data_IF_642040495549
#
_entry.id   IF_642040495549
#
_cell.length_a   1.000
_cell.length_b   1.000
_cell.length_c   1.000
_cell.angle_alpha   90.00
_cell.angle_beta   90.00
_cell.angle_gamma   90.00
#
_symmetry.space_group_name_H-M   'P 1'
#
loop_
_entity.id
_entity.type
_entity.pdbx_description
1 polymer ?
#
# COMPACT_ATOMS: atom_id res chain seq x y z
N UNK A 1 -3.40 19.01 -6.94
CA UNK A 1 -4.68 19.76 -6.93
C UNK A 1 -4.19 21.39 -5.63
N UNK A 2 -3.57 21.14 -4.61
CA UNK A 2 -2.80 22.52 -3.90
C UNK A 2 -2.67 23.43 -4.86
N UNK A 3 -1.12 22.88 -5.81
CA UNK A 3 -0.50 23.44 -6.98
C UNK A 3 -1.21 24.04 -7.77
N UNK A 4 -2.23 23.19 -8.38
CA UNK A 4 -3.34 23.98 -9.24
C UNK A 4 -4.22 25.34 -9.08
N UNK A 5 -4.51 25.42 -7.54
CA UNK A 5 -5.74 25.50 -6.84
C UNK A 5 -4.56 27.59 -6.38
N UNK A 6 -3.03 26.95 -6.30
CA UNK A 6 -2.37 28.83 -5.95
C UNK A 6 -1.57 28.90 -7.46
N UNK A 7 -2.29 28.02 -8.51
CA UNK A 7 -1.58 28.50 -9.68
C UNK A 7 -0.38 28.54 -10.01
N UNK A 8 0.29 27.21 -9.87
CA UNK A 8 1.61 26.73 -9.89
C UNK A 8 1.63 25.40 -11.08
N UNK A 9 2.31 26.05 -12.08
CA UNK A 9 2.58 24.93 -13.00
C UNK A 9 4.00 23.99 -13.11
N UNK A 10 3.23 23.01 -12.99
CA UNK A 10 3.89 21.59 -12.51
C UNK A 10 3.91 21.09 -13.96
N UNK A 11 4.91 20.04 -14.08
CA UNK A 11 5.07 19.46 -14.89
C UNK A 11 4.11 18.19 -15.73
N UNK A 12 3.05 17.90 -14.25
CA UNK A 12 1.62 17.25 -14.76
C UNK A 12 0.64 18.47 -15.61
N UNK A 13 0.40 19.71 -14.77
CA UNK A 13 -0.23 20.43 -15.06
C UNK A 13 -0.43 20.88 -16.42
N UNK A 14 0.72 21.00 -17.09
CA UNK A 14 1.25 21.67 -17.86
C UNK A 14 1.21 20.41 -18.49
N UNK A 15 1.47 19.00 -18.94
CA UNK A 15 1.45 17.92 -20.03
C UNK A 15 -0.09 17.79 -20.14
N UNK A 16 -1.06 18.04 -19.17
CA UNK A 16 -2.37 17.96 -19.29
C UNK A 16 -3.39 19.15 -19.32
N UNK A 17 -2.77 20.14 -20.05
CA UNK A 17 -3.69 21.51 -20.18
C UNK A 17 -3.77 22.22 -19.12
N UNK A 18 -3.90 21.83 -18.17
CA UNK A 18 -4.92 22.28 -16.39
C UNK A 18 -4.39 23.51 -16.46
N UNK A 19 -3.10 24.24 -16.68
CA UNK A 19 -3.09 25.63 -16.81
C UNK A 19 -3.78 26.31 -17.42
N UNK A 20 -4.58 26.16 -18.97
CA UNK A 20 -5.67 26.74 -19.61
C UNK A 20 -7.22 26.90 -19.06
N UNK A 21 -7.18 26.26 -18.05
CA UNK A 21 -8.60 26.17 -16.97
C UNK A 21 -8.83 27.33 -16.53
N UNK A 22 -9.98 28.23 -16.44
CA UNK A 22 -10.28 29.20 -15.68
C UNK A 22 -10.44 28.63 -13.90
N UNK A 23 -10.16 27.82 -13.73
CA UNK A 23 -10.19 27.50 -12.27
C UNK A 23 -8.69 27.35 -11.76
N UNK A 24 -7.75 27.35 -12.97
CA UNK A 24 -6.00 27.30 -12.35
C UNK A 24 -5.67 29.07 -11.79
N UNK A 25 -5.29 29.14 -10.48
CA UNK A 25 -4.74 29.96 -9.92
C UNK A 25 -6.26 30.67 -8.81
N UNK A 26 -7.48 30.24 -9.22
CA UNK A 26 -8.02 30.64 -8.17
C UNK A 26 -8.25 30.51 -6.94
N UNK A 27 -6.96 29.78 -6.03
CA UNK A 27 -6.71 29.81 -4.64
C UNK A 27 -5.86 30.64 -4.23
N UNK A 28 -5.06 31.52 -4.88
CA UNK A 28 -4.04 32.07 -4.68
C UNK A 28 -4.30 32.79 -2.89
N UNK A 29 -4.88 33.46 -3.11
CA UNK A 29 -5.22 34.21 -1.85
C UNK A 29 -4.94 33.56 -0.46
N UNK A 30 -5.15 32.47 -0.28
CA UNK A 30 -4.39 31.36 0.74
C UNK A 30 -3.40 30.58 0.40
N UNK A 31 -3.02 30.29 1.46
CA UNK A 31 -1.60 29.15 1.75
C UNK A 31 -1.52 27.82 1.40
N UNK A 32 -0.76 27.43 0.95
CA UNK A 32 -0.96 25.73 1.08
C UNK A 32 -1.24 25.11 2.43
N UNK A 33 -0.92 25.74 3.51
CA UNK A 33 -1.45 24.92 4.60
C UNK A 33 -2.61 25.19 4.75
N UNK A 34 -3.58 26.13 4.24
CA UNK A 34 -4.84 26.11 4.29
C UNK A 34 -5.56 25.56 3.79
N UNK A 35 -5.23 25.50 1.82
CA UNK A 35 -5.72 24.76 1.43
C UNK A 35 -5.50 22.92 1.63
N UNK A 36 -4.69 22.59 2.16
CA UNK A 36 -4.21 21.11 2.54
C UNK A 36 -5.13 20.82 3.94
N UNK A 37 -5.45 22.42 4.95
CA UNK A 37 -6.67 21.80 5.63
C UNK A 37 -8.01 21.80 5.13
N UNK A 38 -8.64 22.42 4.39
CA UNK A 38 -10.00 22.35 3.66
C UNK A 38 -10.02 21.52 3.09
N UNK A 39 -8.81 20.50 2.38
CA UNK A 39 -9.46 19.32 1.61
C UNK A 39 -9.02 18.10 2.68
N UNK A 40 -8.45 18.01 3.71
CA UNK A 40 -8.85 17.35 4.76
C UNK A 40 -10.16 17.62 5.34
N UNK A 41 -10.55 18.70 5.74
CA UNK A 41 -11.79 18.76 5.96
C UNK A 41 -12.96 18.30 5.11
N UNK A 42 -12.98 18.76 3.86
CA UNK A 42 -13.46 17.55 2.86
C UNK A 42 -13.59 16.34 2.91
N UNK A 43 -12.63 16.11 3.40
CA UNK A 43 -12.34 14.16 3.39
C UNK A 43 -13.03 13.40 4.61
N UNK A 44 -12.88 14.51 5.57
CA UNK A 44 -13.41 13.91 6.61
C UNK A 44 -15.06 14.19 6.87
N UNK A 45 -15.32 15.12 6.74
CA UNK A 45 -16.81 15.57 5.87
C UNK A 45 -17.63 14.70 4.78
N UNK A 46 -17.04 13.82 4.32
CA UNK A 46 -17.42 12.74 3.20
C UNK A 46 -17.61 13.51 1.97
N UNK A 47 -17.22 14.89 1.87
CA UNK A 47 -17.63 15.35 0.58
C UNK A 47 -16.85 14.73 -0.41
N UNK A 48 -15.50 14.19 0.01
CA UNK A 48 -14.32 13.69 -0.68
C UNK A 48 -13.99 12.24 -0.46
N UNK A 49 -13.15 11.42 -1.48
CA UNK A 49 -13.01 10.19 -1.14
C UNK A 49 -12.19 10.28 -1.24
N UNK A 50 -10.42 9.14 -0.95
CA UNK A 50 -9.29 8.58 -1.48
C UNK A 50 -9.76 7.38 -2.45
N UNK A 51 -9.71 7.28 -3.87
CA UNK A 51 -9.82 5.58 -4.61
C UNK A 51 -8.08 5.08 -3.93
N UNK A 52 -8.14 3.91 -3.31
CA UNK A 52 -7.29 2.91 -2.49
C UNK A 52 -6.75 2.16 -4.04
N UNK A 53 -7.04 2.02 -4.76
CA UNK A 53 -7.13 0.96 -6.41
C UNK A 53 -5.79 2.40 -7.52
N UNK A 54 -6.15 3.76 -7.52
CA UNK A 54 -5.12 4.66 -8.20
C UNK A 54 -4.49 5.91 -7.48
N UNK A 55 -3.24 5.86 -7.43
CA UNK A 55 -2.22 6.98 -6.50
C UNK A 55 -2.72 7.73 -6.01
N UNK A 56 -3.37 7.85 -4.69
CA UNK A 56 -3.93 8.90 -4.06
C UNK A 56 -4.90 10.08 -4.73
N UNK A 57 -5.57 9.70 -5.53
CA UNK A 57 -6.66 10.44 -6.31
C UNK A 57 -7.58 10.22 -5.50
N UNK A 58 -8.39 11.88 -5.89
CA UNK A 58 -9.52 12.30 -5.06
C UNK A 58 -10.38 12.17 -5.85
N UNK A 59 -11.95 11.44 -5.28
CA UNK A 59 -13.05 11.32 -6.04
C UNK A 59 -14.34 12.34 -4.85
N UNK A 60 -15.46 12.78 -5.78
CA UNK A 60 -16.17 13.57 -5.15
C UNK A 60 -16.89 12.20 -5.17
N UNK A 61 -17.60 12.87 -3.72
CA UNK A 61 -18.48 11.31 -3.36
C UNK A 61 -20.42 11.79 -3.53
N UNK A 62 -20.57 11.29 -3.63
CA UNK A 62 -22.55 11.73 -4.06
C UNK A 62 -23.35 12.70 -2.90
N UNK A 63 -22.69 12.99 -1.54
CA UNK A 63 -22.80 13.92 -0.57
C UNK A 63 -21.74 15.42 -1.38
N UNK A 64 -20.78 14.98 -2.03
CA UNK A 64 -20.10 16.20 -2.35
C UNK A 64 -20.21 16.66 -3.57
N UNK A 65 -21.57 15.95 -4.59
CA UNK A 65 -21.98 16.58 -5.92
C UNK A 65 -23.45 17.24 -5.00
N UNK A 66 -23.99 16.94 -4.25
CA UNK A 66 -24.95 17.33 -3.57
C UNK A 66 -24.36 18.71 -3.19
N UNK A 67 -23.52 18.96 -1.77
CA UNK A 67 -22.71 20.06 -1.88
C UNK A 67 -22.58 21.36 -2.77
N UNK A 68 -21.91 20.86 -4.08
CA UNK A 68 -21.71 21.81 -5.04
C UNK A 68 -23.26 21.73 -5.97
N UNK A 69 -24.83 21.18 -5.73
CA UNK A 69 -25.83 22.17 -6.15
C UNK A 69 -26.13 22.92 -4.71
N UNK A 70 -25.72 22.43 -3.71
CA UNK A 70 -26.70 23.34 -2.29
C UNK A 70 -25.38 23.28 -1.44
N UNK A 71 -24.29 24.89 -1.60
CA UNK A 71 -23.20 24.54 -0.93
C UNK A 71 -23.75 24.88 0.67
N UNK A 72 -23.04 24.12 1.60
CA UNK A 72 -23.40 24.71 3.20
C UNK A 72 -22.08 24.87 3.91
N UNK A 73 -22.26 25.81 4.66
CA UNK A 73 -20.84 25.91 5.28
C UNK A 73 -20.49 25.20 6.41
N UNK A 74 -18.91 24.80 6.29
CA UNK A 74 -18.01 23.95 7.18
C UNK A 74 -17.31 24.52 8.00
N UNK A 75 -16.33 24.02 8.99
CA UNK A 75 -15.63 24.96 9.70
C UNK A 75 -13.96 24.56 9.34
N UNK A 76 -13.51 24.91 8.76
CA UNK A 76 -12.12 24.38 8.90
C UNK A 76 -11.12 24.96 9.84
N UNK A 77 -10.63 24.01 10.16
CA UNK A 77 -9.08 24.03 11.48
C UNK A 77 -8.23 25.28 10.77
N UNK A 78 -7.97 26.29 10.86
CA UNK A 78 -7.00 27.27 10.83
C UNK A 78 -5.51 26.48 11.75
N UNK A 79 -4.33 25.67 10.90
CA UNK A 79 -3.21 25.50 11.88
C UNK A 79 -2.78 26.93 12.23
N UNK A 80 -2.39 27.37 13.85
CA UNK A 80 -2.44 28.31 13.97
C UNK A 80 -0.93 28.07 14.31
N UNK A 81 0.16 28.77 14.36
CA UNK A 81 1.69 29.11 14.51
C UNK A 81 1.52 28.91 15.91
N UNK A 82 1.93 28.52 16.85
CA UNK A 82 1.60 28.70 18.52
C UNK A 82 3.39 28.55 18.80
N UNK A 83 3.83 29.88 19.01
CA UNK A 83 4.87 30.18 19.86
C UNK A 83 4.89 29.33 21.06
N UNK A 84 6.18 29.15 20.87
CA UNK A 84 6.13 28.61 22.45
C UNK A 84 6.05 28.92 23.40
N UNK A 85 5.39 27.67 24.24
CA UNK A 85 5.68 27.75 25.67
C UNK A 85 5.39 25.96 25.75
N UNK A 86 6.46 25.54 27.17
CA UNK A 86 6.39 24.88 27.67
C UNK A 86 5.34 23.72 28.21
N UNK A 87 5.42 22.10 27.96
CA UNK A 87 4.50 21.42 29.28
C UNK A 87 3.13 20.96 28.76
N UNK A 88 3.17 20.45 28.18
CA UNK A 88 2.07 18.90 28.56
C UNK A 88 2.26 17.33 27.79
N UNK A 89 2.91 16.82 28.58
CA UNK A 89 2.95 15.52 28.63
C UNK A 89 1.37 14.56 28.14
N UNK A 90 1.02 14.44 26.51
CA UNK A 90 0.03 13.43 26.71
C UNK A 90 0.52 12.77 25.24
N UNK A 91 0.22 11.23 25.60
CA UNK A 91 0.67 10.61 24.30
C UNK A 91 -0.32 10.54 22.81
N UNK A 92 0.48 10.94 22.25
CA UNK A 92 -0.57 10.46 20.68
C UNK A 92 -0.25 9.47 20.11
N UNK A 93 -1.05 8.31 20.36
CA UNK A 93 -1.13 7.22 19.51
C UNK A 93 -1.72 8.15 18.09
N UNK A 94 -0.40 7.49 17.21
CA UNK A 94 -0.71 7.60 15.04
C UNK A 94 -0.39 6.63 14.41
N UNK A 95 -1.63 6.06 14.50
CA UNK A 95 -1.74 4.68 13.04
C UNK A 95 -1.46 5.60 11.62
N UNK A 96 -0.78 5.26 10.79
CA UNK A 96 -1.89 5.27 9.38
C UNK A 96 -1.07 6.49 8.45
N UNK A 97 0.08 6.13 7.71
CA UNK A 97 0.06 6.62 6.32
C UNK A 97 0.21 8.09 6.34
N UNK A 98 1.27 8.45 5.87
CA UNK A 98 1.50 9.56 4.73
C UNK A 98 1.55 11.12 5.12
N UNK A 99 1.49 11.09 6.53
CA UNK A 99 2.23 12.77 7.23
C UNK A 99 3.97 12.41 7.55
N UNK A 100 4.61 13.48 6.87
CA UNK A 100 5.97 13.71 7.83
C UNK A 100 6.16 13.35 8.86
N UNK A 101 6.79 12.38 9.90
CA UNK A 101 6.65 12.59 10.99
C UNK A 101 7.66 14.28 11.58
N UNK A 102 6.72 15.33 12.31
CA UNK A 102 7.82 16.45 12.37
C UNK A 102 8.51 16.30 13.48
N UNK A 103 8.65 15.59 14.58
CA UNK A 103 9.63 15.34 15.16
C UNK A 103 10.37 14.28 15.06
N UNK A 104 10.60 13.03 14.19
CA UNK A 104 11.41 12.36 13.69
C UNK A 104 12.24 13.83 13.06
N UNK A 105 11.29 14.34 12.32
CA UNK A 105 12.42 15.41 10.85
C UNK A 105 13.22 16.36 12.10
N UNK A 106 12.37 17.14 12.93
CA UNK A 106 13.19 18.05 14.07
C UNK A 106 14.76 17.48 14.29
N UNK A 107 14.38 16.39 15.14
CA UNK A 107 15.82 15.26 15.43
C UNK A 107 16.57 15.12 14.16
N UNK A 108 16.46 14.77 13.06
CA UNK A 108 17.20 14.51 11.83
C UNK A 108 17.83 15.46 11.90
N UNK A 109 17.24 16.86 11.84
CA UNK A 109 18.06 18.32 11.35
C UNK A 109 18.87 18.50 12.12
N UNK A 110 18.79 18.37 13.73
CA UNK A 110 19.55 18.77 14.92
C UNK A 110 20.58 17.50 14.62
N UNK A 111 21.10 16.76 13.70
CA UNK A 111 21.73 15.26 13.70
C UNK A 111 22.48 15.93 12.33
N UNK A 112 22.06 16.39 11.46
CA UNK A 112 22.95 16.95 10.42
C UNK A 112 23.29 18.23 10.73
N UNK A 113 23.00 19.35 11.53
CA UNK A 113 23.72 20.07 11.86
C UNK A 113 25.00 20.19 12.19
N UNK A 114 24.91 18.93 13.44
CA UNK A 114 26.02 18.67 14.20
C UNK A 114 26.87 17.69 13.34
N UNK A 115 26.78 16.77 12.25
CA UNK A 115 27.29 16.21 11.42
C UNK A 115 28.36 17.33 10.81
N UNK A 116 27.33 18.60 9.90
CA UNK A 116 28.33 19.65 9.40
C UNK A 116 29.17 19.96 9.72
N UNK A 117 28.76 20.22 11.57
CA UNK A 117 29.97 20.85 12.00
C UNK A 117 31.25 20.01 12.28
N UNK A 118 31.03 18.36 12.46
CA UNK A 118 32.04 17.77 12.97
C UNK A 118 32.54 17.79 11.50
N UNK A 119 32.19 17.62 10.26
CA UNK A 119 32.84 17.41 9.36
C UNK A 119 32.84 18.70 8.02
N UNK A 120 32.89 19.53 9.08
CA UNK A 120 33.15 21.22 8.10
C UNK A 120 32.71 20.87 6.79
N UNK A 121 31.43 20.62 7.19
CA UNK A 121 30.86 20.97 4.94
C UNK A 121 29.43 21.61 5.60
N UNK A 122 29.05 22.09 4.59
CA UNK A 122 27.35 22.69 4.83
C UNK A 122 26.19 21.78 4.98
N UNK A 123 25.38 21.83 5.64
CA UNK A 123 24.52 20.89 6.22
C UNK A 123 24.02 19.78 5.32
N UNK A 124 23.39 20.96 3.90
CA UNK A 124 22.79 20.15 2.58
C UNK A 124 23.45 19.31 2.23
N UNK A 125 24.72 19.30 2.14
CA UNK A 125 25.92 18.50 1.72
C UNK A 125 26.06 17.06 2.11
N UNK A 126 25.19 16.93 3.23
CA UNK A 126 24.69 15.26 4.01
C UNK A 126 23.35 14.93 3.48
N UNK A 127 22.56 15.95 3.56
CA UNK A 127 21.07 15.21 3.40
C UNK A 127 20.52 16.26 2.86
N UNK A 128 19.57 16.59 1.65
CA UNK A 128 18.76 17.49 1.75
C UNK A 128 17.53 18.01 2.54
N UNK A 129 16.77 18.30 2.66
CA UNK A 129 15.17 18.29 3.18
C UNK A 129 14.16 17.52 3.03
N UNK A 130 14.08 17.22 1.29
CA UNK A 130 13.10 16.57 1.04
C UNK A 130 13.91 14.99 1.34
N UNK A 131 14.98 14.85 1.29
CA UNK A 131 15.79 13.29 1.84
C UNK A 131 15.12 13.03 3.54
N UNK A 132 15.04 14.20 4.05
CA UNK A 132 15.21 14.30 5.53
C UNK A 132 13.50 13.64 5.57
N UNK A 133 12.33 14.46 5.14
CA UNK A 133 11.28 14.04 4.91
C UNK A 133 10.25 12.87 4.61
N UNK A 134 11.51 12.25 3.61
CA UNK A 134 11.30 10.87 2.72
C UNK A 134 11.59 10.30 4.19
N UNK A 135 12.73 10.14 4.75
CA UNK A 135 13.08 9.42 6.29
C UNK A 135 12.11 9.39 6.90
N UNK A 136 11.66 11.04 7.20
CA UNK A 136 10.82 10.76 8.68
C UNK A 136 9.43 10.22 7.99
N UNK A 137 8.96 9.75 6.85
CA UNK A 137 7.64 8.91 6.41
C UNK A 137 8.03 7.48 5.97
N UNK A 138 9.02 7.64 5.81
CA UNK A 138 9.44 6.10 5.78
C UNK A 138 10.10 4.57 6.82
N UNK A 139 10.81 5.44 7.55
CA UNK A 139 11.63 5.61 9.10
C UNK A 139 12.66 4.23 8.37
N UNK A 140 13.76 4.85 7.51
CA UNK A 140 14.73 3.52 7.37
C UNK A 140 15.33 2.95 8.67
N UNK A 141 15.25 2.10 8.59
CA UNK A 141 16.18 1.76 10.00
C UNK A 141 17.44 0.34 9.36
N UNK A 142 17.44 0.17 8.19
CA UNK A 142 18.60 -0.34 7.40
C UNK A 142 19.51 0.65 6.20
N UNK A 143 20.79 0.80 6.10
CA UNK A 143 21.73 1.11 5.22
C UNK A 143 21.22 0.85 4.06
N UNK A 144 20.56 -0.41 3.70
CA UNK A 144 20.02 -0.37 2.30
C UNK A 144 18.25 0.14 1.89
N UNK A 145 17.94 -0.09 3.26
CA UNK A 145 16.36 0.74 2.98
C UNK A 145 16.78 2.31 2.97
N UNK A 146 18.04 3.09 3.33
CA UNK A 146 18.29 4.19 3.25
C UNK A 146 18.82 4.79 2.04
N UNK A 147 19.60 3.85 1.39
CA UNK A 147 19.74 4.11 0.00
C UNK A 147 18.37 4.23 -1.15
N UNK A 148 17.49 3.87 -0.59
CA UNK A 148 16.35 3.60 -1.57
C UNK A 148 15.64 5.07 -1.22
N UNK A 149 15.69 6.22 -0.56
CA UNK A 149 15.71 7.19 -0.43
C UNK A 149 15.68 8.29 -1.39
N UNK A 150 15.10 9.18 -2.13
CA UNK A 150 15.66 9.82 -2.68
C UNK A 150 16.39 10.97 -2.68
N UNK A 151 17.65 11.06 -3.64
CA UNK A 151 18.54 12.06 -2.90
C UNK A 151 19.79 11.05 -2.29
N UNK A 152 19.72 10.38 -1.81
CA UNK A 152 20.39 9.22 -1.15
C UNK A 152 21.21 7.96 -1.32
N UNK A 153 22.19 8.32 -2.39
CA UNK A 153 23.12 7.64 -3.14
C UNK A 153 24.09 6.98 -2.45
N UNK A 154 24.32 6.17 -2.79
CA UNK A 154 25.45 4.73 -2.02
C UNK A 154 26.51 5.35 -1.43
N UNK A 155 27.39 6.31 -2.21
CA UNK A 155 27.97 7.13 -1.80
C UNK A 155 27.96 7.88 -0.24
N UNK A 156 26.65 8.60 -0.11
CA UNK A 156 25.85 9.31 0.77
C UNK A 156 25.61 8.20 2.28
N UNK A 157 24.81 7.74 1.94
CA UNK A 157 24.78 6.69 2.61
C UNK A 157 25.60 5.91 3.60
N UNK A 158 26.34 5.10 2.47
CA UNK A 158 28.24 4.93 3.43
C UNK A 158 28.39 6.42 4.18
N UNK A 159 28.83 7.50 3.94
CA UNK A 159 29.33 8.24 4.58
C UNK A 159 28.59 8.93 5.78
N UNK A 160 27.66 8.89 5.61
CA UNK A 160 26.53 9.88 6.74
C UNK A 160 25.13 8.58 7.44
N UNK A 161 24.91 7.80 6.85
CA UNK A 161 23.85 6.56 6.81
C UNK A 161 24.07 6.06 8.20
N UNK A 162 24.72 5.83 8.55
CA UNK A 162 25.04 4.98 9.78
C UNK A 162 24.26 5.78 11.02
N UNK A 163 24.69 7.16 11.24
CA UNK A 163 23.73 7.49 12.39
C UNK A 163 22.55 7.92 12.26
N UNK A 164 22.58 8.11 11.07
CA UNK A 164 20.91 8.35 10.93
C UNK A 164 20.20 7.47 10.91
N UNK A 165 20.54 6.18 10.83
CA UNK A 165 19.79 4.71 10.28
C UNK A 165 19.65 4.53 12.05
N UNK A 166 20.72 4.75 12.96
CA UNK A 166 20.64 4.34 14.22
C UNK A 166 19.72 5.51 15.03
N UNK A 167 19.83 6.36 14.59
CA UNK A 167 18.45 7.44 15.08
C UNK A 167 17.05 7.00 14.79
N UNK A 168 17.10 6.78 13.92
CA UNK A 168 15.53 6.36 12.85
C UNK A 168 15.36 5.15 13.94
N UNK A 169 15.77 4.17 14.04
CA UNK A 169 16.01 2.92 14.25
C UNK A 169 15.48 3.15 16.25
N UNK A 170 16.44 3.93 16.97
CA UNK A 170 16.24 4.05 18.10
C UNK A 170 14.82 4.80 18.76
N UNK A 171 14.53 5.70 17.30
CA UNK A 171 13.10 6.52 17.59
C UNK A 171 11.82 5.91 17.23
N UNK A 172 11.78 4.67 16.12
CA UNK A 172 11.12 3.71 16.18
C UNK A 172 11.13 3.10 17.76
N UNK A 173 11.93 2.35 17.93
CA UNK A 173 11.76 1.58 19.16
C UNK A 173 11.15 1.90 20.50
N UNK A 174 11.61 3.22 20.80
CA UNK A 174 11.29 4.17 21.60
C UNK A 174 9.84 4.67 21.58
N UNK A 175 9.18 4.75 20.49
CA UNK A 175 7.67 5.35 20.22
C UNK A 175 6.81 4.22 19.51
N UNK A 176 6.97 3.20 19.53
CA UNK A 176 6.06 1.48 19.12
C UNK A 176 5.69 1.86 17.68
N UNK A 177 6.75 2.55 16.72
CA UNK A 177 5.93 2.92 15.30
C UNK A 177 6.18 1.97 14.42
N UNK A 178 4.70 1.42 14.02
CA UNK A 178 4.45 0.74 12.93
C UNK A 178 5.14 1.34 11.46
N UNK A 179 6.36 0.71 10.97
CA UNK A 179 6.78 1.46 9.83
C UNK A 179 5.85 -0.08 8.11
N UNK A 180 6.21 1.45 7.26
CA UNK A 180 5.34 0.57 6.02
C UNK A 180 6.03 -0.49 5.78
N UNK A 181 7.13 -0.63 6.09
CA UNK A 181 8.33 -1.45 5.26
C UNK A 181 8.05 -2.68 6.02
N UNK A 182 7.79 -2.39 7.44
CA UNK A 182 7.88 -4.00 8.21
C UNK A 182 6.50 -4.46 7.63
N UNK A 183 4.99 -3.59 7.52
CA UNK A 183 4.06 -4.16 6.68
C UNK A 183 4.04 -4.57 5.60
N UNK A 184 4.93 -4.39 4.77
CA UNK A 184 5.81 -5.22 3.53
C UNK A 184 6.31 -6.53 4.16
N UNK A 185 8.01 -6.28 4.98
CA UNK A 185 8.16 -7.59 5.02
C UNK A 185 7.30 -8.42 5.63
N UNK A 186 6.20 -8.27 6.70
CA UNK A 186 5.14 -9.14 7.67
C UNK A 186 4.26 -9.57 6.12
N UNK A 187 4.04 -8.87 5.71
CA UNK A 187 3.13 -9.78 4.36
C UNK A 187 3.58 -10.57 3.12
N UNK A 188 5.17 -10.28 2.98
CA UNK A 188 5.95 -11.37 2.17
C UNK A 188 6.55 -12.36 3.22
N UNK A 189 7.23 -12.40 4.00
CA UNK A 189 7.35 -13.53 5.13
C UNK A 189 6.08 -14.16 5.37
N UNK A 190 5.00 -13.40 5.48
CA UNK A 190 3.77 -14.34 6.21
C UNK A 190 3.38 -14.94 4.62
N UNK A 191 3.07 -14.59 3.79
CA UNK A 191 2.65 -15.06 2.53
C UNK A 191 3.49 -16.41 2.09
N UNK A 192 4.87 -16.55 2.39
CA UNK A 192 5.65 -17.74 2.23
C UNK A 192 5.50 -18.71 3.68
N UNK A 193 5.20 -18.19 4.39
CA UNK A 193 5.25 -19.10 5.83
C UNK A 193 3.62 -19.76 5.58
N UNK A 194 2.94 -19.32 4.97
CA UNK A 194 1.10 -19.71 4.45
C UNK A 194 1.20 -20.74 3.34
N UNK A 195 2.16 -20.43 2.23
CA UNK A 195 2.12 -20.74 1.17
C UNK A 195 2.60 -22.81 1.50
N UNK A 196 3.73 -22.26 2.40
CA UNK A 196 4.38 -23.87 2.71
C UNK A 196 3.23 -24.68 3.86
N UNK A 197 2.62 -23.77 5.27
CA UNK A 197 1.62 -24.49 5.22
C UNK A 197 0.83 -25.19 4.36
N UNK A 198 0.18 -24.71 3.03
CA UNK A 198 -0.37 -25.02 2.16
C UNK A 198 -0.52 -26.46 1.44
N UNK A 199 0.96 -26.49 1.08
CA UNK A 199 1.36 -27.62 0.59
C UNK A 199 1.64 -28.54 2.07
N UNK A 200 1.97 -28.36 3.02
CA UNK A 200 2.06 -29.52 4.18
C UNK A 200 0.63 -29.96 4.48
N UNK A 201 -0.15 -29.19 4.50
CA UNK A 201 -1.29 -29.78 4.95
C UNK A 201 -2.21 -30.39 3.96
N UNK A 202 -2.20 -30.15 2.44
CA UNK A 202 -2.34 -31.04 1.17
C UNK A 202 -1.70 -32.40 1.01
N UNK A 203 -0.43 -32.64 1.43
CA UNK A 203 0.31 -33.33 1.37
C UNK A 203 0.07 -34.22 2.50
N UNK A 204 -0.70 -33.81 3.72
CA UNK A 204 -1.31 -34.61 4.55
C UNK A 204 -2.64 -34.47 4.33
N UNK A 205 -3.41 -34.39 3.29
CA UNK A 205 -4.95 -34.55 3.12
C UNK A 205 -5.99 -34.22 4.01
N UNK A 206 -5.59 -33.02 4.35
CA UNK A 206 -6.19 -32.21 5.24
C UNK A 206 -7.30 -31.22 4.14
N UNK A 207 -8.78 -31.05 4.37
CA UNK A 207 -9.77 -30.56 3.60
C UNK A 207 -9.61 -29.17 3.42
N UNK A 208 -9.79 -28.86 2.74
CA UNK A 208 -9.18 -27.14 1.99
C UNK A 208 -10.52 -26.24 2.59
N UNK A 209 -11.17 -26.69 3.48
CA UNK A 209 -12.54 -25.56 3.79
C UNK A 209 -11.21 -25.35 5.69
N UNK A 210 -11.06 -26.17 5.96
CA UNK A 210 -10.14 -26.82 7.17
C UNK A 210 -8.95 -25.83 7.05
N UNK A 211 -8.06 -25.86 6.16
CA UNK A 211 -7.02 -24.97 5.72
C UNK A 211 -7.46 -23.87 6.00
N UNK A 212 -8.19 -23.36 5.12
CA UNK A 212 -8.93 -21.96 5.40
C UNK A 212 -9.15 -21.35 6.30
N UNK A 213 -10.34 -22.56 7.22
CA UNK A 213 -10.52 -22.06 8.99
C UNK A 213 -9.54 -21.57 9.73
N UNK A 214 -8.36 -22.91 9.51
CA UNK A 214 -7.41 -22.65 10.25
C UNK A 214 -6.48 -21.52 10.66
N UNK A 215 -6.72 -21.14 9.42
CA UNK A 215 -6.14 -19.33 9.24
C UNK A 215 -6.67 -18.52 9.19
N UNK A 216 -7.76 -18.76 9.35
CA UNK A 216 -8.79 -17.35 9.16
C UNK A 216 -8.62 -16.76 7.65
N UNK A 217 -8.77 -17.65 6.84
CA UNK A 217 -9.12 -16.94 5.18
C UNK A 217 -10.50 -17.70 4.95
N UNK A 218 -11.01 -17.05 4.02
CA UNK A 218 -12.18 -17.20 3.11
C UNK A 218 -11.69 -18.17 2.24
N UNK A 219 -12.89 -18.74 1.58
CA UNK A 219 -12.36 -19.88 1.15
C UNK A 219 -11.38 -19.56 -0.35
N UNK A 220 -12.24 -18.30 -0.99
CA UNK A 220 -11.89 -18.09 -2.44
C UNK A 220 -10.09 -17.27 -2.07
N UNK A 221 -10.02 -17.27 -0.92
CA UNK A 221 -8.35 -16.60 -0.92
C UNK A 221 -7.65 -17.46 -0.30
N UNK A 222 -8.21 -19.04 0.31
CA UNK A 222 -7.64 -20.32 0.01
C UNK A 222 -6.96 -20.63 -1.45
N UNK A 223 -8.11 -20.48 -2.15
CA UNK A 223 -8.23 -20.91 -3.72
C UNK A 223 -6.76 -20.05 -4.04
N UNK A 224 -6.74 -19.01 -4.22
CA UNK A 224 -6.05 -17.69 -4.86
C UNK A 224 -4.44 -18.08 -5.04
N UNK A 225 -4.74 -18.25 -3.11
CA UNK A 225 -3.23 -19.17 -2.48
C UNK A 225 -2.66 -20.61 -3.30
N UNK A 226 -3.37 -21.56 -3.19
CA UNK A 226 -2.83 -22.45 -4.03
C UNK A 226 -3.08 -22.31 -5.26
N UNK A 227 -3.62 -21.55 -6.14
CA UNK A 227 -3.33 -21.35 -7.44
C UNK A 227 -2.00 -20.94 -7.67
N UNK A 228 -1.37 -19.73 -6.69
CA UNK A 228 -0.39 -18.84 -7.00
C UNK A 228 0.88 -19.92 -6.66
N UNK A 229 0.61 -20.66 -6.34
CA UNK A 229 1.44 -21.76 -5.45
C UNK A 229 1.62 -23.16 -7.04
N UNK A 230 0.27 -23.38 -7.71
CA UNK A 230 0.66 -23.84 -8.61
C UNK A 230 1.36 -23.48 -9.46
N UNK A 231 0.84 -21.94 -9.66
CA UNK A 231 1.77 -21.28 -10.70
C UNK A 231 3.14 -21.02 -10.67
N UNK A 232 3.49 -20.93 -9.45
CA UNK A 232 5.23 -21.48 -9.07
C UNK A 232 5.65 -22.57 -9.74
N UNK A 233 5.14 -23.75 -9.94
CA UNK A 233 5.61 -24.76 -10.60
C UNK A 233 5.52 -26.04 -9.24
N UNK A 234 4.67 -25.45 -8.36
CA UNK A 234 5.22 -26.60 -7.14
C UNK A 234 3.36 -27.39 -7.51
N UNK A 235 3.93 -28.50 -7.16
CA UNK A 235 3.17 -30.18 -7.88
C UNK A 235 2.58 -29.92 -6.55
N UNK A 236 0.61 -29.71 -6.95
CA UNK A 236 -0.34 -30.29 -5.34
C UNK A 236 -1.02 -30.89 -5.99
N UNK A 237 -1.53 -32.15 -4.76
CA UNK A 237 -3.07 -33.03 -5.43
C UNK A 237 -3.84 -32.67 -4.57
N UNK A 238 -5.12 -31.95 -4.67
CA UNK A 238 -6.18 -31.92 -4.00
C UNK A 238 -7.06 -33.00 -4.67
N UNK A 239 -6.98 -34.05 -5.22
CA UNK A 239 -7.87 -34.96 -5.75
C UNK A 239 -8.97 -35.82 -4.37
N UNK A 240 -8.28 -35.62 -3.57
CA UNK A 240 -8.75 -35.97 -2.38
C UNK A 240 -10.30 -35.48 -1.81
N UNK A 241 -9.97 -34.17 -2.01
CA UNK A 241 -11.01 -33.10 -1.76
C UNK A 241 -11.80 -32.66 -2.76
N UNK A 242 -11.34 -32.72 -4.05
CA UNK A 242 -12.21 -32.76 -5.20
C UNK A 242 -13.05 -34.03 -5.74
N UNK A 243 -13.13 -35.41 -5.00
CA UNK A 243 -13.73 -36.65 -5.25
C UNK A 243 -14.80 -36.61 -3.68
N UNK A 244 -14.50 -35.45 -3.20
CA UNK A 244 -15.66 -35.87 -1.84
C UNK A 244 -16.18 -34.41 -1.89
N UNK A 245 -16.37 -33.61 -2.63
CA UNK A 245 -17.03 -32.16 -3.18
C UNK A 245 -17.69 -31.90 -4.22
N UNK A 246 -17.26 -33.18 -5.39
CA UNK A 246 -17.52 -32.74 -6.73
C UNK A 246 -17.97 -33.89 -7.43
N UNK A 247 -18.96 -34.35 -8.40
CA UNK A 247 -19.28 -35.56 -9.06
C UNK A 247 -18.23 -35.15 -10.09
N UNK A 248 -18.02 -36.82 -10.33
CA UNK A 248 -16.64 -36.92 -11.49
C UNK A 248 -17.14 -36.64 -12.46
N UNK A 249 -18.38 -36.59 -12.98
CA UNK A 249 -18.83 -36.10 -14.52
C UNK A 249 -18.93 -34.80 -14.77
N UNK A 250 -19.01 -33.86 -13.59
CA UNK A 250 -18.60 -32.81 -13.43
C UNK A 250 -17.25 -32.21 -13.99
N UNK A 251 -16.44 -33.23 -12.92
CA UNK A 251 -14.72 -32.85 -12.63
C UNK A 251 -14.58 -33.20 -14.14
N UNK A 252 -14.90 -34.30 -14.96
CA UNK A 252 -14.50 -34.40 -16.64
C UNK A 252 -14.68 -33.58 -17.28
N UNK A 253 -16.08 -33.16 -17.45
CA UNK A 253 -16.26 -31.68 -18.43
C UNK A 253 -15.44 -30.45 -18.35
N UNK A 254 -15.50 -30.02 -16.85
CA UNK A 254 -14.22 -29.02 -16.52
C UNK A 254 -12.42 -29.16 -16.98
N UNK A 255 -12.65 -30.35 -17.20
CA UNK A 255 -10.88 -30.85 -16.56
C UNK A 255 -10.73 -30.98 -18.35
N UNK A 256 -12.03 -31.47 -19.13
CA UNK A 256 -11.85 -31.15 -20.78
C UNK A 256 -11.93 -29.94 -21.55
N UNK A 257 -12.90 -29.24 -20.99
CA UNK A 257 -12.62 -27.53 -21.32
C UNK A 257 -10.94 -27.00 -21.28
N UNK A 258 -10.60 -27.27 -20.25
CA UNK A 258 -9.40 -26.71 -20.17
C UNK A 258 -7.97 -27.54 -21.09
N UNK A 259 -8.49 -28.89 -21.31
CA UNK A 259 -7.72 -29.66 -22.22
C UNK A 259 -7.58 -28.86 -23.85
N UNK A 260 -8.94 -28.54 -24.06
CA UNK A 260 -9.18 -28.11 -25.40
C UNK A 260 -8.85 -26.62 -25.38
N UNK A 261 -8.94 -25.55 -24.05
CA UNK A 261 -8.98 -24.65 -24.19
C UNK A 261 -7.25 -23.88 -24.60
N UNK A 262 -7.50 -23.24 -25.50
CA UNK A 262 -6.02 -21.99 -25.74
C UNK A 262 -5.55 -21.10 -24.51
N UNK A 263 -6.21 -21.16 -23.23
CA UNK A 263 -6.05 -20.12 -22.45
C UNK A 263 -6.88 -20.57 -21.24
N UNK A 264 -5.96 -20.82 -20.21
CA UNK A 264 -6.41 -20.73 -18.37
C UNK A 264 -7.18 -19.42 -17.67
N UNK A 265 -7.64 -18.79 -18.77
CA UNK A 265 -8.83 -17.60 -17.97
C UNK A 265 -9.84 -18.13 -17.37
N UNK A 266 -10.06 -18.27 -15.96
CA UNK A 266 -10.83 -18.20 -14.97
C UNK A 266 -12.44 -17.50 -15.70
N UNK A 267 -12.21 -16.16 -16.06
CA UNK A 267 -13.51 -15.44 -16.65
C UNK A 267 -14.07 -16.30 -17.65
N UNK A 268 -13.34 -16.62 -18.83
CA UNK A 268 -14.11 -17.55 -20.10
C UNK A 268 -13.99 -18.51 -19.23
N UNK A 269 -13.66 -19.71 -18.70
CA UNK A 269 -14.37 -20.95 -18.36
C UNK A 269 -15.57 -20.49 -17.68
N UNK A 270 -15.46 -19.66 -16.71
CA UNK A 270 -16.99 -19.28 -16.31
C UNK A 270 -18.34 -19.11 -17.00
N UNK A 271 -17.06 -18.38 -18.33
CA UNK A 271 -18.58 -17.82 -19.22
C UNK A 271 -18.51 -18.85 -20.21
N UNK A 272 -18.18 -19.66 -20.51
CA UNK A 272 -18.34 -20.97 -21.51
C UNK A 272 -19.17 -22.04 -20.90
N UNK A 273 -18.57 -22.68 -19.96
CA UNK A 273 -19.22 -23.41 -18.61
C UNK A 273 -20.67 -23.09 -18.23
N UNK A 274 -21.35 -21.81 -18.01
CA UNK A 274 -22.18 -20.92 -17.94
C UNK A 274 -22.48 -21.47 -16.07
N UNK A 275 -24.03 -21.38 -15.92
CA UNK A 275 -24.36 -21.76 -14.55
C UNK A 275 -24.33 -22.96 -13.90
N UNK A 276 -24.12 -24.20 -14.91
CA UNK A 276 -24.16 -25.11 -14.54
C UNK A 276 -23.29 -25.67 -13.36
N UNK A 277 -22.02 -25.18 -13.46
CA UNK A 277 -20.54 -24.92 -12.52
C UNK A 277 -20.72 -23.70 -11.32
N UNK A 278 -20.55 -24.11 -10.50
CA UNK A 278 -19.71 -22.94 -9.38
C UNK A 278 -18.33 -22.62 -10.08
N UNK A 279 -18.39 -20.94 -9.39
CA UNK A 279 -16.61 -20.48 -9.57
C UNK A 279 -15.70 -21.69 -8.79
N UNK A 280 -16.26 -22.25 -7.60
CA UNK A 280 -15.04 -22.79 -6.89
C UNK A 280 -14.95 -23.72 -7.42
N UNK A 281 -16.20 -24.80 -7.89
CA UNK A 281 -15.20 -25.99 -8.89
C UNK A 281 -14.80 -25.83 -9.97
N UNK A 282 -15.35 -25.09 -10.90
CA UNK A 282 -14.54 -24.20 -11.75
C UNK A 282 -12.62 -24.53 -11.48
N UNK A 283 -12.64 -23.68 -10.50
CA UNK A 283 -11.04 -23.26 -10.05
C UNK A 283 -10.58 -24.50 -9.28
N UNK A 284 -11.13 -25.65 -8.90
CA UNK A 284 -10.89 -26.61 -7.78
C UNK A 284 -10.24 -27.51 -8.77
N UNK A 285 -10.60 -27.26 -10.27
CA UNK A 285 -10.58 -28.28 -11.49
C UNK A 285 -9.30 -27.54 -12.34
N UNK A 286 -9.48 -26.91 -12.57
CA UNK A 286 -8.18 -26.19 -12.90
C UNK A 286 -6.65 -25.80 -11.90
N UNK A 287 -7.25 -25.82 -11.24
CA UNK A 287 -5.99 -25.80 -10.04
C UNK A 287 -5.35 -27.86 -10.38
N UNK A 288 -6.55 -28.67 -10.59
CA UNK A 288 -6.00 -29.74 -10.69
C UNK A 288 -5.07 -29.89 -12.23
N UNK A 289 -5.84 -29.56 -13.05
CA UNK A 289 -5.54 -29.68 -14.55
C UNK A 289 -3.87 -28.79 -14.48
N UNK A 290 -3.76 -27.71 -14.11
CA UNK A 290 -2.48 -26.73 -14.08
C UNK A 290 -1.23 -27.56 -13.38
N UNK A 291 -2.02 -28.09 -12.10
CA UNK A 291 -0.78 -28.73 -11.29
C UNK A 291 -0.34 -30.23 -12.32
N UNK A 292 -0.71 -30.62 -13.20
CA UNK A 292 -0.94 -31.61 -13.54
C UNK A 292 -0.22 -31.33 -15.48
N UNK A 293 -0.28 -30.95 -15.57
CA UNK A 293 0.01 -29.99 -17.22
C UNK A 293 1.38 -29.08 -16.93
N UNK A 294 1.26 -28.26 -16.17
CA UNK A 294 2.61 -27.46 -15.40
C UNK A 294 3.99 -28.54 -15.43
N UNK A 295 3.86 -29.63 -15.67
CA UNK A 295 5.83 -30.76 -15.26
C UNK A 295 5.30 -31.85 -16.18
#
# INVERSE_FOLDING_TARGET
>A
IVDFLMGKETADIVSYQQNEMEQFGSGQEEDDKTWNAVLRQALIAGYLTKEIENYGTLRITPQGREFMEHPTSFRVVKDKEFEEDEGADMPMRGSGASAVDPALFSIMKDLRKKLSKQLDVPPFVIFQDPSLEAMATTYPVTLEELQNIPGVGSGKAKRYGTEFVALIKKYVEENEIERPEDMRVRTVANKSKLKVYIVQSIDRKVALDDIASSKGLEFSELLDEIESIVYSGTRINIDYFIFDAIDEDRVDDIYQYFKESTTDSLQEAIEELGSDYTEDEIRLVRIKFLSEMAN
#
